data_IF_001787389504
#
_entry.id   IF_001787389504
#
_cell.length_a   1.000
_cell.length_b   1.000
_cell.length_c   1.000
_cell.angle_alpha   90.00
_cell.angle_beta   90.00
_cell.angle_gamma   90.00
#
_symmetry.space_group_name_H-M   'P 1'
#
loop_
_entity.id
_entity.type
_entity.pdbx_description
1 polymer ?
#
# COMPACT_ATOMS: atom_id res chain seq x y z
N UNK A 1 -23.71 6.84 12.49
CA UNK A 1 -22.01 6.14 11.42
C UNK A 1 -22.45 5.71 10.48
N UNK A 2 -23.53 4.81 10.24
CA UNK A 2 -23.69 4.24 9.26
C UNK A 2 -24.36 4.95 8.19
N UNK A 3 -24.87 5.93 8.96
CA UNK A 3 -25.40 7.19 7.78
C UNK A 3 -25.00 7.86 6.99
N UNK A 4 -23.48 8.35 7.56
CA UNK A 4 -22.90 9.07 6.88
C UNK A 4 -21.95 8.41 5.74
N UNK A 5 -21.61 6.84 6.20
CA UNK A 5 -20.79 5.93 4.39
C UNK A 5 -22.17 5.89 3.70
N UNK A 6 -23.11 5.80 3.56
CA UNK A 6 -24.25 5.47 2.83
C UNK A 6 -24.57 6.99 2.32
N UNK A 7 -24.67 8.10 2.80
CA UNK A 7 -24.66 9.38 2.24
C UNK A 7 -23.76 9.43 1.24
N UNK A 8 -22.28 9.18 1.29
CA UNK A 8 -21.29 9.06 0.12
C UNK A 8 -21.17 8.15 -0.86
N UNK A 9 -21.80 7.10 -0.14
CA UNK A 9 -22.19 6.17 -1.17
C UNK A 9 -23.04 6.59 -2.30
N UNK A 10 -23.78 7.32 -2.08
CA UNK A 10 -25.03 8.44 -2.83
C UNK A 10 -24.30 9.31 -3.92
N UNK A 11 -23.52 10.11 -3.44
CA UNK A 11 -22.94 10.90 -3.74
C UNK A 11 -22.24 10.53 -5.06
N UNK A 12 -21.60 9.26 -4.60
CA UNK A 12 -20.03 8.83 -5.55
C UNK A 12 -21.50 8.28 -6.68
N UNK A 13 -22.72 7.47 -6.47
CA UNK A 13 -23.63 6.84 -7.28
C UNK A 13 -24.25 8.13 -8.36
N UNK A 14 -25.16 9.01 -7.37
CA UNK A 14 -25.53 9.77 -8.10
C UNK A 14 -24.15 10.57 -9.45
N UNK A 15 -23.17 10.86 -9.05
CA UNK A 15 -22.23 11.48 -9.87
C UNK A 15 -21.43 10.79 -11.43
N UNK A 16 -21.92 9.43 -10.78
CA UNK A 16 -21.57 8.27 -11.95
C UNK A 16 -22.64 8.01 -12.86
N UNK A 17 -23.82 7.99 -12.88
CA UNK A 17 -25.11 8.60 -13.11
C UNK A 17 -25.42 9.91 -14.29
N UNK A 18 -24.85 10.79 -13.05
CA UNK A 18 -24.57 11.96 -14.21
C UNK A 18 -23.64 11.79 -15.54
N UNK A 19 -22.40 11.11 -15.56
CA UNK A 19 -21.86 11.07 -16.15
C UNK A 19 -21.93 9.73 -17.10
N UNK A 20 -23.53 8.88 -17.33
CA UNK A 20 -24.00 7.68 -17.88
C UNK A 20 -22.54 6.65 -17.75
N UNK A 21 -22.07 6.87 -16.84
CA UNK A 21 -20.85 5.71 -16.38
C UNK A 21 -21.30 4.29 -15.74
N UNK A 22 -21.48 3.13 -16.40
CA UNK A 22 -21.50 1.67 -15.72
C UNK A 22 -20.29 1.52 -14.77
N UNK A 23 -20.32 0.66 -14.04
CA UNK A 23 -19.61 -0.13 -12.92
C UNK A 23 -18.59 -0.65 -13.66
N UNK A 24 -18.82 -1.56 -14.58
CA UNK A 24 -17.44 -2.08 -15.21
C UNK A 24 -16.43 -0.84 -16.32
N UNK A 25 -16.99 0.27 -16.94
CA UNK A 25 -16.39 1.15 -17.15
C UNK A 25 -15.72 1.93 -16.49
N UNK A 26 -15.90 1.80 -14.89
CA UNK A 26 -15.00 2.57 -13.85
C UNK A 26 -13.87 1.45 -13.46
N UNK A 27 -14.58 0.29 -13.18
CA UNK A 27 -13.50 -1.47 -13.35
C UNK A 27 -12.57 -1.17 -14.32
N UNK A 28 -12.55 -0.79 -15.33
CA UNK A 28 -11.54 -0.94 -16.71
C UNK A 28 -10.28 0.34 -16.34
N UNK A 29 -11.23 1.24 -16.19
CA UNK A 29 -10.25 2.61 -16.29
C UNK A 29 -9.95 2.65 -14.49
N UNK A 30 -10.10 2.01 -13.89
CA UNK A 30 -9.59 2.65 -12.33
C UNK A 30 -9.07 1.22 -11.85
N UNK A 31 -9.30 -0.40 -12.31
CA UNK A 31 -8.57 -1.08 -11.84
C UNK A 31 -9.49 -1.79 -10.49
N UNK A 32 -10.42 -1.09 -10.08
CA UNK A 32 -11.29 -1.21 -9.03
C UNK A 32 -12.24 -2.34 -8.97
N UNK A 33 -12.08 -3.26 -8.42
CA UNK A 33 -12.92 -4.44 -8.74
C UNK A 33 -14.56 -3.78 -8.31
N UNK A 34 -15.89 -4.39 -9.55
CA UNK A 34 -16.70 -4.15 -9.33
C UNK A 34 -17.85 -4.16 -7.75
N UNK A 35 -17.43 -5.29 -7.34
CA UNK A 35 -17.98 -5.74 -6.09
C UNK A 35 -17.47 -4.31 -5.19
N UNK A 36 -16.03 -3.71 -5.21
CA UNK A 36 -15.69 -2.88 -4.36
C UNK A 36 -16.37 -1.24 -4.66
N UNK A 37 -16.64 -1.07 -5.93
CA UNK A 37 -17.30 -0.20 -6.60
C UNK A 37 -18.51 -0.07 -5.70
N UNK A 38 -19.27 -1.60 -5.92
CA UNK A 38 -20.84 -1.43 -5.35
C UNK A 38 -20.78 -0.84 -3.80
N UNK A 39 -19.86 -1.66 -3.34
CA UNK A 39 -19.97 -1.24 -1.78
C UNK A 39 -19.67 -0.37 -1.26
N UNK A 40 -18.76 0.59 -2.34
CA UNK A 40 -18.55 1.99 -1.91
C UNK A 40 -20.43 2.55 -1.92
N UNK A 41 -21.10 2.51 -3.30
CA UNK A 41 -21.94 3.28 -3.58
C UNK A 41 -23.03 2.82 -2.63
N UNK A 42 -22.87 1.81 -2.00
CA UNK A 42 -24.13 1.23 -0.58
C UNK A 42 -23.86 1.93 0.84
N UNK A 43 -22.49 2.07 0.64
CA UNK A 43 -22.02 2.69 1.76
C UNK A 43 -21.27 1.20 2.86
N UNK A 44 -21.41 0.23 2.45
CA UNK A 44 -21.01 -1.07 3.10
C UNK A 44 -19.24 -1.16 2.83
N UNK A 45 -18.74 -0.28 3.48
CA UNK A 45 -17.25 -0.11 3.19
C UNK A 45 -16.52 -1.39 4.05
N UNK A 46 -17.09 -1.45 5.14
CA UNK A 46 -16.87 -2.96 5.93
C UNK A 46 -15.94 -4.10 5.12
N UNK A 47 -17.36 -4.51 3.62
CA UNK A 47 -17.31 -5.70 2.73
C UNK A 47 -15.91 -5.16 2.15
N UNK A 48 -14.97 -3.98 1.86
CA UNK A 48 -13.69 -3.95 1.93
C UNK A 48 -12.83 -4.94 2.61
N UNK A 49 -12.08 -5.67 1.80
CA UNK A 49 -11.02 -6.17 2.44
C UNK A 49 -10.14 -5.16 2.94
N UNK A 50 -9.53 -5.37 4.53
CA UNK A 50 -8.74 -4.28 4.65
C UNK A 50 -8.98 -2.86 4.64
N UNK A 51 -8.99 -1.74 5.30
CA UNK A 51 -9.09 -0.41 5.18
C UNK A 51 -8.26 0.81 4.60
N UNK A 52 -6.90 -0.01 4.59
CA UNK A 52 -5.81 0.47 3.76
C UNK A 52 -6.43 1.00 2.48
N UNK A 53 -6.65 -0.31 1.99
CA UNK A 53 -7.09 0.11 0.31
C UNK A 53 -8.83 0.52 0.08
N UNK A 54 -9.46 1.12 1.12
CA UNK A 54 -11.03 1.63 1.07
C UNK A 54 -10.62 2.73 0.72
N UNK A 55 -9.42 3.77 2.08
CA UNK A 55 -9.08 5.11 1.64
C UNK A 55 -8.84 5.38 0.14
N UNK A 56 -8.08 4.39 -0.36
CA UNK A 56 -7.06 4.60 -1.92
C UNK A 56 -8.76 4.59 -2.51
N UNK A 57 -9.10 3.24 -2.29
CA UNK A 57 -10.04 3.31 -3.68
C UNK A 57 -11.42 4.33 -3.50
N UNK A 58 -11.50 5.11 -2.19
CA UNK A 58 -12.83 6.14 -2.43
C UNK A 58 -11.74 7.64 -3.25
N UNK A 59 -10.67 7.42 -2.84
CA UNK A 59 -9.41 8.59 -3.79
C UNK A 59 -9.45 8.33 -5.08
N UNK A 60 -9.40 7.48 -5.62
CA UNK A 60 -9.10 7.17 -6.75
C UNK A 60 -10.78 7.26 -7.44
N UNK A 61 -11.64 6.43 -6.93
CA UNK A 61 -12.84 6.76 -7.59
C UNK A 61 -13.24 8.33 -7.54
N UNK A 62 -13.13 9.29 -6.56
CA UNK A 62 -13.40 10.47 -6.56
C UNK A 62 -12.86 11.00 -7.68
N UNK A 63 -11.49 10.84 -8.14
CA UNK A 63 -10.70 11.84 -8.92
C UNK A 63 -11.46 11.38 -10.17
N UNK A 64 -11.58 9.61 -10.62
CA UNK A 64 -12.34 9.50 -12.06
C UNK A 64 -13.49 10.20 -12.00
N UNK A 65 -14.22 10.44 -11.06
CA UNK A 65 -15.61 11.09 -11.01
C UNK A 65 -15.24 12.87 -11.15
N UNK A 66 -14.01 13.01 -11.10
CA UNK A 66 -14.11 14.56 -10.81
C UNK A 66 -14.57 15.29 -9.48
N UNK A 67 -14.54 14.40 -8.58
CA UNK A 67 -14.67 15.08 -7.77
C UNK A 67 -13.53 15.71 -6.74
N UNK A 68 -13.42 16.20 -5.62
CA UNK A 68 -12.41 16.58 -4.74
C UNK A 68 -12.13 15.58 -3.69
N UNK A 69 -11.78 14.16 -3.75
CA UNK A 69 -11.52 13.24 -2.88
C UNK A 69 -10.77 13.81 -1.67
N UNK A 70 -10.28 14.85 -1.15
CA UNK A 70 -9.53 15.04 0.06
C UNK A 70 -11.14 15.70 0.90
N UNK A 71 -11.66 16.94 0.17
CA UNK A 71 -12.50 17.39 0.70
C UNK A 71 -13.36 16.40 1.24
N UNK A 72 -13.69 15.61 0.23
CA UNK A 72 -15.08 13.87 0.70
C UNK A 72 -15.03 13.29 2.00
N UNK A 73 -12.99 12.95 1.77
CA UNK A 73 -13.10 12.45 3.30
C UNK A 73 -13.10 13.13 4.36
N UNK A 74 -12.55 14.28 4.04
CA UNK A 74 -12.52 15.59 5.60
C UNK A 74 -14.33 15.91 5.69
N UNK A 75 -15.41 16.01 4.56
CA UNK A 75 -16.70 16.16 4.90
C UNK A 75 -17.34 15.02 5.70
N UNK A 76 -16.68 13.55 5.52
CA UNK A 76 -17.08 12.23 6.21
C UNK A 76 -15.80 11.97 7.07
N UNK A 77 -16.05 12.61 8.05
CA UNK A 77 -14.72 11.94 9.11
C UNK A 77 -15.19 10.33 9.57
N UNK A 78 -16.03 9.74 9.38
CA UNK A 78 -16.52 8.62 10.06
C UNK A 78 -15.98 7.46 8.87
N UNK A 79 -15.58 8.16 8.17
CA UNK A 79 -14.99 7.02 6.70
C UNK A 79 -13.33 6.71 7.53
N UNK A 80 -12.99 7.60 7.99
CA UNK A 80 -11.52 7.61 8.81
C UNK A 80 -11.72 6.84 9.90
N UNK A 81 -12.83 7.08 10.85
CA UNK A 81 -13.01 6.01 11.70
C UNK A 81 -13.00 5.02 11.69
N UNK A 82 -14.46 4.17 10.37
CA UNK A 82 -14.41 2.77 10.66
C UNK A 82 -13.10 2.33 9.48
N UNK A 83 -12.16 3.11 8.48
CA UNK A 83 -11.79 2.77 8.23
C UNK A 83 -10.12 2.26 9.57
N UNK A 84 -9.99 3.10 10.68
CA UNK A 84 -9.32 2.90 11.90
C UNK A 84 -10.10 1.64 12.17
N UNK A 85 -10.73 1.46 12.75
CA UNK A 85 -11.87 0.60 13.39
C UNK A 85 -11.75 -0.88 12.77
N UNK A 86 -11.63 -0.97 11.40
CA UNK A 86 -11.66 -2.26 10.63
C UNK A 86 -10.15 -2.58 10.70
N UNK A 87 -9.09 -1.97 11.02
CA UNK A 87 -7.70 -2.09 10.64
C UNK A 87 -7.38 -3.14 11.71
N UNK A 88 -8.40 -2.98 13.17
CA UNK A 88 -7.53 -3.48 14.27
C UNK A 88 -8.04 -4.80 13.92
N UNK A 89 -9.06 -5.27 13.37
CA UNK A 89 -9.75 -6.42 13.85
C UNK A 89 -9.79 -7.28 12.05
N UNK A 90 -8.85 -6.61 11.36
CA UNK A 90 -8.72 -7.73 10.02
C UNK A 90 -7.02 -7.94 10.03
N UNK A 91 -6.59 -7.69 11.18
CA UNK A 91 -5.33 -8.20 10.71
C UNK A 91 -4.46 -9.62 10.80
N UNK A 92 -5.41 -10.58 10.77
CA UNK A 92 -5.23 -12.11 10.24
C UNK A 92 -5.46 -11.86 8.74
N UNK A 93 -5.75 -11.04 7.76
CA UNK A 93 -5.68 -10.86 6.17
C UNK A 93 -4.78 -9.78 5.63
N UNK A 94 -3.49 -10.59 6.30
CA UNK A 94 -2.43 -9.78 5.26
C UNK A 94 -1.94 -11.06 4.88
N UNK A 95 -2.68 -10.82 3.35
CA UNK A 95 -2.06 -11.59 2.45
C UNK A 95 -0.59 -10.76 1.79
N UNK A 96 0.37 -11.02 2.39
CA UNK A 96 2.05 -11.04 1.74
C UNK A 96 2.37 -9.41 1.36
N UNK A 97 1.40 -8.70 2.69
CA UNK A 97 2.39 -7.13 2.42
C UNK A 97 2.91 -6.86 3.96
N UNK A 98 3.47 -7.80 4.06
CA UNK A 98 4.54 -7.20 5.59
C UNK A 98 5.42 -6.48 5.48
N UNK A 99 5.61 -5.66 4.18
CA UNK A 99 6.50 -5.03 4.25
C UNK A 99 6.30 -3.56 4.23
N UNK A 100 5.74 -3.06 4.38
CA UNK A 100 5.27 -1.35 4.06
C UNK A 100 4.99 -0.62 5.69
N UNK A 101 6.39 -0.80 6.16
CA UNK A 101 6.56 -0.01 7.53
C UNK A 101 6.37 1.24 6.81
N UNK A 102 6.03 2.43 7.52
CA UNK A 102 6.12 3.58 7.52
C UNK A 102 7.20 4.68 7.26
N UNK A 103 7.73 5.00 6.34
CA UNK A 103 8.96 5.31 6.81
C UNK A 103 9.43 6.53 6.78
N UNK A 104 8.97 6.70 7.99
CA UNK A 104 10.00 7.72 8.77
C UNK A 104 10.84 7.63 8.22
N UNK A 105 11.96 8.46 8.21
CA UNK A 105 13.37 8.56 7.96
C UNK A 105 14.41 8.19 8.90
N UNK A 106 14.92 6.91 9.49
CA UNK A 106 16.01 7.42 10.48
C UNK A 106 17.24 7.10 9.34
N UNK A 107 17.77 8.08 9.66
CA UNK A 107 19.16 8.36 9.25
C UNK A 107 20.39 7.65 9.74
N UNK A 108 20.64 6.80 8.55
CA UNK A 108 22.13 5.54 9.25
C UNK A 108 22.17 4.76 10.10
N UNK A 109 21.80 3.75 10.09
CA UNK A 109 22.71 2.45 9.98
C UNK A 109 22.74 1.66 9.09
N UNK A 110 24.51 2.15 8.38
CA UNK A 110 25.01 1.58 7.76
C UNK A 110 25.92 -0.03 8.10
N UNK A 111 24.83 -0.68 7.31
CA UNK A 111 24.91 -2.54 7.46
C UNK A 111 26.30 -3.14 7.02
N UNK A 112 27.79 -1.90 6.93
CA UNK A 112 29.07 -2.62 6.27
C UNK A 112 29.52 -3.04 6.89
N UNK A 113 29.18 -3.50 8.30
CA UNK A 113 29.78 -3.99 8.85
C UNK A 113 29.86 -5.78 9.62
N UNK A 114 28.67 -6.07 8.23
CA UNK A 114 28.81 -7.58 8.43
C UNK A 114 29.58 -8.41 6.84
N UNK A 115 29.97 -7.03 5.74
CA UNK A 115 30.44 -7.51 5.21
C UNK A 115 32.11 -7.12 5.14
N UNK A 116 32.65 -6.51 5.97
CA UNK A 116 33.73 -6.37 6.43
C UNK A 116 34.82 -7.72 6.55
N UNK A 117 34.07 -8.08 7.66
CA UNK A 117 34.84 -9.42 8.28
C UNK A 117 34.95 -10.51 6.92
N UNK A 118 34.14 -10.46 5.76
CA UNK A 118 34.40 -11.50 4.54
C UNK A 118 35.74 -10.28 3.92
N UNK A 119 35.24 -9.07 3.52
CA UNK A 119 36.56 -8.37 2.84
C UNK A 119 37.84 -8.75 3.50
N UNK A 120 38.35 -8.78 5.13
CA UNK A 120 39.26 -9.37 5.83
C UNK A 120 39.33 -10.75 5.68
N UNK A 121 38.71 -11.72 5.52
CA UNK A 121 39.28 -13.04 5.07
C UNK A 121 39.90 -13.06 3.73
N UNK A 122 39.16 -12.24 3.04
CA UNK A 122 39.13 -12.76 1.29
C UNK A 122 40.80 -11.88 1.21
N UNK A 123 41.14 -11.12 1.53
CA UNK A 123 42.92 -10.54 1.43
C UNK A 123 43.69 -11.39 2.17
N UNK A 124 43.46 -11.97 3.52
CA UNK A 124 44.42 -12.94 3.85
C UNK A 124 44.49 -14.14 2.92
N UNK A 125 43.70 -14.39 2.29
CA UNK A 125 43.74 -15.84 1.59
C UNK A 125 44.50 -15.42 0.25
N UNK A 126 44.07 -14.55 -0.27
CA UNK A 126 44.93 -13.92 -1.40
C UNK A 126 46.40 -14.20 -1.59
N UNK A 127 46.76 -13.19 -0.18
CA UNK A 127 48.22 -13.10 0.78
C UNK A 127 48.99 -14.59 0.98
N UNK A 128 47.96 -15.38 1.45
CA UNK A 128 48.51 -16.66 1.52
C UNK A 128 48.74 -17.24 0.17
N UNK A 129 47.90 -17.61 -0.79
CA UNK A 129 48.12 -18.33 -1.92
C UNK A 129 49.34 -17.02 -2.60
N UNK A 130 49.38 -16.24 -2.55
CA UNK A 130 50.39 -15.57 -3.22
C UNK A 130 52.31 -15.35 -2.45
N UNK A 131 52.28 -15.76 -0.99
CA UNK A 131 53.30 -16.31 -0.30
C UNK A 131 53.42 -17.60 -0.54
N UNK A 132 52.45 -18.49 -1.06
CA UNK A 132 52.81 -19.90 -1.14
C UNK A 132 53.61 -20.04 -2.71
N UNK A 133 52.84 -19.42 -3.61
CA UNK A 133 53.41 -19.58 -4.79
C UNK A 133 55.03 -19.00 -4.92
N UNK A 134 55.26 -17.74 -4.44
CA UNK A 134 56.54 -17.35 -4.10
C UNK A 134 57.59 -18.61 -3.21
N UNK A 135 57.23 -19.46 -2.39
CA UNK A 135 57.76 -19.99 -1.57
C UNK A 135 57.75 -21.22 -2.23
N UNK A 136 57.14 -21.96 -3.35
CA UNK A 136 57.36 -22.78 -4.26
C UNK A 136 57.95 -22.77 -5.64
N UNK A 137 58.53 -21.25 -5.74
CA UNK A 137 59.08 -20.73 -6.58
C UNK A 137 58.58 -21.14 -8.32
N UNK A 138 57.61 -20.60 -8.49
CA UNK A 138 56.48 -21.04 -9.69
C UNK A 138 56.27 -18.97 -9.80
N UNK A 139 56.05 -18.37 -9.16
CA UNK A 139 56.64 -16.62 -9.94
C UNK A 139 58.25 -16.28 -8.82
#
# INVERSE_FOLDING_TARGET
MHNELVHLGEIFKKRRQERSLSIKEIENATSIRSNFLEAIEEGHLAKLISPIYAQGFIKKYAVFLELDGETLIKDHPSVLKVLSEATEDNSEFSFGLSSIEVRGSPGGEVKWLSNFFWVGVSVVAILSAWFLARYFGLI
#
